data_IF_313151965461
#
_entry.id   IF_313151965461
#
_cell.length_a   1.000
_cell.length_b   1.000
_cell.length_c   1.000
_cell.angle_alpha   90.00
_cell.angle_beta   90.00
_cell.angle_gamma   90.00
#
_symmetry.space_group_name_H-M   'P 1'
#
loop_
_entity.id
_entity.type
_entity.pdbx_description
1 polymer ?
#
# COMPACT_ATOMS: atom_id res chain seq x y z
N UNK A 1 8.24 -5.74 -47.18
CA UNK A 1 9.71 -5.13 -46.23
C UNK A 1 9.14 -4.77 -44.77
N UNK A 2 9.36 -5.76 -43.88
CA UNK A 2 8.42 -5.81 -42.77
C UNK A 2 9.72 -5.87 -41.90
N UNK A 3 10.26 -5.29 -41.22
CA UNK A 3 11.60 -5.35 -40.39
C UNK A 3 11.30 -5.02 -38.85
N UNK A 4 11.02 -6.00 -38.23
CA UNK A 4 11.73 -5.55 -36.67
C UNK A 4 12.24 -6.97 -36.03
N UNK A 5 13.31 -6.06 -35.48
CA UNK A 5 14.65 -6.56 -35.11
C UNK A 5 13.86 -7.30 -33.52
N UNK A 6 14.14 -8.79 -33.05
CA UNK A 6 14.46 -8.86 -31.64
C UNK A 6 15.46 -8.53 -31.23
N UNK A 7 15.47 -7.70 -29.94
CA UNK A 7 16.54 -7.40 -28.84
C UNK A 7 16.62 -8.62 -28.21
N UNK A 8 17.95 -9.37 -28.08
CA UNK A 8 18.53 -9.76 -27.24
C UNK A 8 17.60 -10.82 -25.71
N UNK A 9 18.26 -11.83 -25.18
CA UNK A 9 18.17 -12.52 -23.97
C UNK A 9 19.55 -11.76 -23.42
N UNK A 10 19.42 -11.48 -22.17
CA UNK A 10 21.26 -11.52 -21.58
C UNK A 10 20.77 -11.70 -20.26
N UNK A 11 21.28 -13.11 -19.78
CA UNK A 11 21.32 -13.00 -18.29
C UNK A 11 21.01 -15.01 -17.91
N UNK A 12 21.48 -15.48 -17.96
CA UNK A 12 21.56 -17.08 -18.06
C UNK A 12 21.61 -17.37 -16.01
N UNK A 13 20.23 -18.01 -15.66
CA UNK A 13 20.31 -18.62 -14.76
C UNK A 13 19.98 -20.31 -15.47
N UNK A 14 20.89 -20.96 -15.01
CA UNK A 14 20.43 -22.77 -15.03
C UNK A 14 19.96 -22.96 -14.02
N UNK A 15 17.98 -22.86 -14.42
CA UNK A 15 17.27 -23.78 -13.52
C UNK A 15 17.14 -25.19 -14.20
N UNK A 16 17.96 -26.07 -13.62
CA UNK A 16 17.33 -27.56 -13.82
C UNK A 16 15.98 -27.87 -13.66
N UNK A 17 15.79 -28.48 -15.25
CA UNK A 17 14.74 -28.94 -15.34
C UNK A 17 13.84 -30.16 -14.71
N UNK A 18 13.09 -30.40 -13.86
CA UNK A 18 12.61 -31.01 -13.52
C UNK A 18 11.37 -30.25 -12.28
N UNK A 19 9.70 -29.76 -12.66
CA UNK A 19 9.18 -29.32 -12.39
C UNK A 19 8.18 -29.69 -13.25
N UNK A 20 7.03 -30.63 -13.29
CA UNK A 20 6.24 -30.69 -13.79
C UNK A 20 5.64 -29.02 -13.39
N UNK A 21 5.02 -28.26 -14.57
CA UNK A 21 4.24 -27.49 -14.79
C UNK A 21 3.13 -27.33 -13.46
N UNK A 22 3.06 -27.33 -12.57
CA UNK A 22 1.63 -26.79 -12.01
C UNK A 22 1.50 -25.55 -12.47
N UNK A 23 0.65 -25.67 -12.92
CA UNK A 23 -0.86 -24.24 -13.67
C UNK A 23 -0.16 -23.33 -12.42
N UNK A 24 0.16 -22.44 -12.24
CA UNK A 24 -0.48 -21.57 -11.03
C UNK A 24 -1.89 -21.15 -11.24
N UNK A 25 -2.41 -21.21 -10.30
CA UNK A 25 -3.99 -21.18 -10.39
C UNK A 25 -3.97 -19.58 -10.78
N UNK A 26 -5.43 -19.46 -11.73
CA UNK A 26 -5.89 -18.03 -12.42
C UNK A 26 -5.41 -17.00 -11.63
N UNK A 27 -4.73 -16.18 -11.09
CA UNK A 27 -4.28 -15.14 -10.48
C UNK A 27 -6.04 -13.88 -10.41
N UNK A 28 -6.57 -14.17 -9.32
CA UNK A 28 -7.55 -13.58 -8.87
C UNK A 28 -7.06 -12.10 -8.72
N UNK A 29 -6.51 -11.10 -8.92
CA UNK A 29 -6.07 -10.00 -8.15
C UNK A 29 -7.37 -9.22 -7.26
N UNK A 30 -8.85 -9.31 -7.83
CA UNK A 30 -9.43 -8.33 -6.87
C UNK A 30 -10.13 -9.20 -6.05
N UNK A 31 -10.01 -10.41 -5.90
CA UNK A 31 -10.83 -11.14 -4.99
C UNK A 31 -9.39 -11.23 -3.78
N UNK A 32 -8.06 -11.58 -4.07
CA UNK A 32 -6.97 -11.52 -3.36
C UNK A 32 -6.81 -10.00 -2.61
N UNK A 33 -6.72 -9.03 -3.41
CA UNK A 33 -6.58 -7.94 -2.90
C UNK A 33 -7.80 -7.32 -1.59
N UNK A 34 -8.98 -7.37 -2.09
CA UNK A 34 -10.35 -7.79 -0.87
C UNK A 34 -10.19 -8.55 -0.16
N UNK A 35 -9.29 -9.35 0.23
CA UNK A 35 -9.02 -10.42 1.44
C UNK A 35 -8.09 -9.32 1.93
N UNK A 36 -6.99 -9.34 1.63
CA UNK A 36 -6.10 -8.67 2.40
C UNK A 36 -6.51 -6.80 2.61
N UNK A 37 -7.31 -6.54 2.11
CA UNK A 37 -8.28 -5.04 2.71
C UNK A 37 -9.07 -5.89 3.88
N UNK A 38 -9.93 -6.69 4.09
CA UNK A 38 -10.47 -7.08 5.11
C UNK A 38 -9.42 -7.26 6.03
N UNK A 39 -8.52 -8.45 6.20
CA UNK A 39 -7.22 -8.28 7.34
C UNK A 39 -6.69 -7.39 7.65
N UNK A 40 -6.18 -6.60 6.67
CA UNK A 40 -6.07 -4.93 7.02
C UNK A 40 -7.10 -4.16 8.00
N UNK A 41 -8.30 -3.81 7.93
CA UNK A 41 -9.42 -3.77 8.59
C UNK A 41 -8.93 -4.58 10.05
N UNK A 42 -9.33 -5.30 9.57
CA UNK A 42 -9.14 -6.33 11.24
C UNK A 42 -8.01 -5.47 11.79
N UNK A 43 -6.80 -5.89 11.50
CA UNK A 43 -5.87 -5.61 12.18
C UNK A 43 -6.15 -3.91 12.84
N UNK A 44 -6.35 -3.18 12.33
CA UNK A 44 -6.69 -1.97 12.62
C UNK A 44 -7.74 -1.70 13.47
N UNK A 45 -8.77 -2.39 13.44
CA UNK A 45 -9.59 -2.72 14.65
C UNK A 45 -9.54 -3.35 15.53
N UNK A 46 -8.47 -4.03 15.51
CA UNK A 46 -8.05 -4.60 16.73
C UNK A 46 -7.26 -3.62 17.47
N UNK A 47 -6.32 -3.17 16.98
CA UNK A 47 -5.42 -1.98 17.63
C UNK A 47 -6.58 -1.36 18.40
N UNK A 48 -7.35 -0.43 17.50
CA UNK A 48 -8.12 0.63 17.84
C UNK A 48 -8.62 0.46 19.32
N UNK A 49 -9.34 -1.02 19.58
CA UNK A 49 -9.66 -1.83 20.54
C UNK A 49 -8.95 -1.66 21.76
N UNK A 50 -7.70 -2.57 21.19
CA UNK A 50 -6.39 -2.46 22.58
C UNK A 50 -6.32 -1.41 22.89
N UNK A 51 -5.66 -0.16 21.99
CA UNK A 51 -5.16 0.95 22.41
C UNK A 51 -6.12 1.85 21.68
N UNK A 52 -7.31 2.20 23.29
CA UNK A 52 -8.13 3.46 22.52
C UNK A 52 -7.60 4.85 22.18
N UNK A 53 -6.78 4.69 22.87
CA UNK A 53 -5.63 6.37 22.40
C UNK A 53 -4.96 6.91 21.08
N UNK A 54 -5.20 5.49 20.38
CA UNK A 54 -4.97 5.38 19.12
C UNK A 54 -5.82 5.52 17.77
N UNK A 55 -7.02 5.24 18.42
CA UNK A 55 -8.24 5.61 18.17
C UNK A 55 -9.15 6.16 17.83
N UNK A 56 -9.41 7.38 17.07
CA UNK A 56 -10.14 8.37 16.78
C UNK A 56 -11.92 7.28 16.82
N UNK A 57 -12.71 7.24 18.01
CA UNK A 57 -14.06 6.92 18.08
C UNK A 57 -14.90 7.33 16.95
N UNK A 58 -14.60 8.42 16.66
CA UNK A 58 -16.26 9.31 15.76
C UNK A 58 -15.83 8.05 14.38
N UNK A 59 -14.01 7.81 14.53
CA UNK A 59 -13.75 6.69 12.63
C UNK A 59 -14.27 5.10 12.38
N UNK A 60 -14.79 4.76 13.85
CA UNK A 60 -14.94 3.47 13.82
C UNK A 60 -16.05 2.98 12.80
N UNK A 61 -15.94 2.15 11.72
CA UNK A 61 -16.82 1.23 11.12
C UNK A 61 -16.18 0.26 10.22
N UNK A 62 -17.23 -0.54 10.44
CA UNK A 62 -17.64 -2.19 10.49
C UNK A 62 -17.06 -1.78 8.51
N UNK A 63 -16.83 -2.98 8.77
CA UNK A 63 -16.35 -3.57 7.46
C UNK A 63 -17.36 -4.26 6.31
N UNK A 64 -18.30 -4.39 7.19
CA UNK A 64 -19.42 -4.60 6.42
C UNK A 64 -20.34 -3.66 5.89
N UNK A 65 -20.30 -2.17 6.13
CA UNK A 65 -21.03 -1.00 5.71
C UNK A 65 -19.78 -0.68 4.61
N UNK A 66 -18.91 -1.15 4.19
CA UNK A 66 -18.19 -0.10 3.18
C UNK A 66 -17.51 -1.63 1.76
N UNK A 67 -17.30 -2.55 2.21
CA UNK A 67 -16.95 -3.83 1.60
C UNK A 67 -17.97 -3.72 0.31
N UNK A 68 -18.77 -3.46 0.44
CA UNK A 68 -19.72 -2.95 -0.97
C UNK A 68 -19.10 -2.28 -2.10
N UNK A 69 -18.90 -1.01 -1.49
CA UNK A 69 -17.82 0.14 -2.02
C UNK A 69 -16.69 -0.33 -2.28
N UNK A 70 -16.03 -0.84 -1.66
CA UNK A 70 -14.54 -0.61 -2.14
C UNK A 70 -14.48 -2.15 -2.80
N UNK A 71 -15.48 -3.43 -3.58
CA UNK A 71 -15.34 -4.33 -4.00
C UNK A 71 -15.74 -3.54 -5.34
N UNK A 72 -16.60 -2.35 -5.39
CA UNK A 72 -16.87 -1.76 -6.64
C UNK A 72 -15.82 -0.95 -7.22
N UNK A 73 -14.83 -0.30 -5.95
CA UNK A 73 -13.87 0.43 -6.41
C UNK A 73 -12.51 -0.62 -7.04
N UNK A 74 -12.22 -1.14 -6.44
CA UNK A 74 -11.84 -2.06 -7.00
C UNK A 74 -11.63 -2.70 -8.22
N UNK A 75 -13.14 -3.18 -8.45
CA UNK A 75 -13.16 -3.52 -9.92
C UNK A 75 -13.41 -2.50 -10.93
N UNK A 76 -13.12 -1.27 -10.89
CA UNK A 76 -12.93 -0.35 -11.85
C UNK A 76 -11.82 -0.38 -13.01
N UNK A 77 -12.44 -0.61 -14.13
CA UNK A 77 -11.59 -0.93 -15.10
C UNK A 77 -10.90 0.59 -15.68
N UNK A 78 -10.42 1.24 -15.49
CA UNK A 78 -9.89 2.74 -15.65
C UNK A 78 -8.10 2.60 -15.61
N UNK A 79 -7.85 3.85 -16.48
CA UNK A 79 -6.41 4.02 -16.38
C UNK A 79 -6.12 4.48 -14.90
N UNK A 80 -4.90 4.69 -14.32
CA UNK A 80 -4.50 5.34 -13.00
C UNK A 80 -5.69 6.20 -12.27
N UNK A 81 -5.64 7.15 -13.12
CA UNK A 81 -6.20 8.70 -12.66
C UNK A 81 -7.89 8.23 -12.71
N UNK A 82 -8.59 7.42 -13.27
CA UNK A 82 -9.76 7.06 -13.22
C UNK A 82 -10.34 6.20 -12.00
N UNK A 83 -9.06 5.42 -11.75
CA UNK A 83 -9.18 4.43 -10.37
C UNK A 83 -9.27 5.26 -9.41
N UNK A 84 -7.75 6.48 -9.21
CA UNK A 84 -7.80 7.32 -7.79
C UNK A 84 -9.36 8.30 -7.89
N UNK A 85 -9.91 8.25 -9.20
CA UNK A 85 -11.22 9.38 -9.25
C UNK A 85 -12.09 8.53 -8.11
N UNK A 86 -12.53 7.28 -8.28
CA UNK A 86 -13.15 6.57 -7.79
C UNK A 86 -12.91 6.41 -6.50
N UNK A 87 -12.08 6.24 -5.99
CA UNK A 87 -11.69 6.49 -4.34
C UNK A 87 -11.98 7.77 -3.88
N UNK A 88 -11.10 8.86 -4.84
CA UNK A 88 -11.89 10.07 -4.16
C UNK A 88 -13.22 10.48 -4.43
N UNK A 89 -13.84 10.10 -4.84
CA UNK A 89 -15.36 10.20 -4.81
C UNK A 89 -16.50 9.29 -4.18
N UNK A 90 -16.26 8.43 -3.78
CA UNK A 90 -16.59 7.74 -2.47
C UNK A 90 -16.13 7.79 -1.29
N UNK A 91 -14.90 8.47 -0.96
CA UNK A 91 -14.59 9.20 0.26
C UNK A 91 -15.19 10.63 0.12
N UNK A 92 -15.56 11.39 -0.97
CA UNK A 92 -16.45 12.55 -0.52
C UNK A 92 -17.94 12.42 -0.65
N UNK A 93 -18.00 11.19 -1.50
CA UNK A 93 -19.35 10.98 -1.25
C UNK A 93 -19.81 10.55 0.63
N UNK A 94 -18.95 10.22 1.66
CA UNK A 94 -18.71 9.38 2.66
C UNK A 94 -19.02 8.36 2.45
N UNK A 95 -19.12 7.33 1.48
CA UNK A 95 -18.93 6.30 1.61
C UNK A 95 -17.86 5.11 2.05
N UNK A 96 -16.80 5.68 2.47
CA UNK A 96 -15.69 4.87 3.22
C UNK A 96 -15.23 5.07 4.22
N UNK A 97 -15.65 6.41 5.23
CA UNK A 97 -15.65 6.61 6.63
C UNK A 97 -16.72 6.59 7.40
N UNK A 98 -16.26 6.40 8.63
CA UNK A 98 -17.18 6.80 9.73
C UNK A 98 -17.21 8.32 9.78
N UNK A 99 -16.82 9.24 9.91
CA UNK A 99 -17.06 10.74 10.49
C UNK A 99 -17.81 11.24 8.93
N UNK A 100 -18.04 10.27 7.96
CA UNK A 100 -18.43 11.11 6.80
C UNK A 100 -18.16 11.31 5.76
N UNK A 101 -18.16 12.65 4.75
CA UNK A 101 -17.05 12.61 3.64
C UNK A 101 -15.88 13.42 3.55
N UNK A 102 -15.07 12.77 3.21
CA UNK A 102 -13.61 13.45 3.59
C UNK A 102 -13.00 13.94 2.17
N UNK A 103 -12.61 14.71 2.03
CA UNK A 103 -11.50 15.32 0.89
C UNK A 103 -10.08 14.61 0.65
N UNK A 104 -9.90 14.18 -0.05
CA UNK A 104 -8.62 13.48 -0.45
C UNK A 104 -8.13 14.10 -1.35
N UNK A 105 -6.77 14.99 -1.26
CA UNK A 105 -6.38 15.65 -1.96
C UNK A 105 -5.23 15.22 -2.87
N UNK A 106 -4.67 16.05 -4.05
CA UNK A 106 -4.06 15.44 -5.07
C UNK A 106 -2.76 15.41 -4.62
N UNK A 107 -2.11 13.97 -4.71
CA UNK A 107 -0.70 13.87 -4.54
C UNK A 107 0.24 14.87 -4.90
N UNK A 108 1.24 16.15 -4.38
CA UNK A 108 2.07 16.95 -5.23
C UNK A 108 3.47 16.53 -4.77
N UNK A 109 3.93 15.42 -6.04
CA UNK A 109 5.24 15.53 -6.67
C UNK A 109 6.34 16.72 -5.19
N UNK A 110 6.17 17.88 -6.08
CA UNK A 110 6.67 18.98 -5.44
C UNK A 110 6.69 19.33 -4.02
N UNK A 111 5.52 19.33 -3.29
CA UNK A 111 5.76 19.31 -1.86
C UNK A 111 6.34 18.09 -1.27
N UNK A 112 6.50 17.18 -1.77
CA UNK A 112 7.09 15.78 -1.46
C UNK A 112 9.03 15.88 -1.70
N UNK A 113 8.93 16.73 -2.45
CA UNK A 113 10.59 16.63 -2.87
C UNK A 113 11.44 17.51 -2.17
N UNK A 114 10.34 19.23 -1.78
CA UNK A 114 10.85 20.35 -1.38
C UNK A 114 11.15 19.56 0.42
N UNK A 115 9.81 18.90 0.60
CA UNK A 115 10.32 18.05 2.21
C UNK A 115 11.54 17.37 2.34
N UNK A 116 11.95 16.39 1.35
CA UNK A 116 13.09 15.72 1.35
C UNK A 116 14.52 16.51 1.03
N UNK A 117 14.26 17.22 -0.10
CA UNK A 117 15.49 18.28 0.13
C UNK A 117 15.94 19.59 1.00
N UNK A 118 14.86 19.93 2.03
CA UNK A 118 14.43 20.68 3.04
C UNK A 118 15.42 19.76 4.28
N UNK A 119 15.21 18.53 4.12
CA UNK A 119 15.91 17.38 5.00
C UNK A 119 17.07 17.16 5.11
N UNK A 120 17.78 17.12 3.18
CA UNK A 120 19.24 16.65 3.14
C UNK A 120 19.79 18.16 3.61
N UNK A 121 19.59 19.53 3.23
CA UNK A 121 19.63 20.42 3.85
C UNK A 121 19.90 21.10 5.31
N UNK A 122 19.18 20.77 6.10
CA UNK A 122 19.16 20.59 7.38
C UNK A 122 20.24 20.05 8.36
N UNK A 123 21.25 21.37 8.91
CA UNK A 123 22.12 20.23 9.19
C UNK A 123 22.08 20.33 10.91
N UNK A 124 21.25 20.45 11.53
CA UNK A 124 20.55 20.18 13.02
C UNK A 124 19.90 18.92 13.34
N UNK A 125 20.33 18.19 13.46
CA UNK A 125 19.16 16.82 14.18
C UNK A 125 18.19 17.03 14.52
N UNK A 126 18.19 18.07 15.59
CA UNK A 126 16.96 18.42 16.68
C UNK A 126 15.84 19.44 15.14
N UNK A 127 16.23 20.11 14.61
CA UNK A 127 15.05 20.56 13.97
C UNK A 127 14.07 19.25 12.78
N UNK A 128 15.44 18.52 12.78
CA UNK A 128 14.87 17.36 11.27
C UNK A 128 13.58 16.86 12.14
N UNK A 129 13.45 16.45 12.94
CA UNK A 129 12.74 15.35 13.67
C UNK A 129 11.36 16.24 13.74
N UNK A 130 11.35 17.60 13.35
CA UNK A 130 9.84 18.05 13.39
C UNK A 130 9.71 17.79 11.43
N UNK A 131 10.28 17.58 10.99
CA UNK A 131 10.10 17.36 9.57
C UNK A 131 9.10 16.05 9.62
N UNK A 132 8.57 16.07 8.68
CA UNK A 132 7.10 15.18 8.09
C UNK A 132 7.65 13.66 7.71
N UNK A 133 8.47 14.36 6.58
CA UNK A 133 9.61 13.37 5.73
C UNK A 133 10.27 12.40 6.56
N UNK A 134 10.81 13.15 7.26
CA UNK A 134 12.15 12.13 8.44
C UNK A 134 11.13 11.43 9.55
N UNK A 135 10.05 11.61 9.88
CA UNK A 135 9.78 10.51 10.76
C UNK A 135 8.58 9.84 9.76
N UNK A 136 8.25 9.91 8.59
CA UNK A 136 8.22 8.66 7.50
C UNK A 136 9.29 7.68 7.30
N UNK A 137 10.37 8.39 6.88
CA UNK A 137 11.43 7.20 6.59
C UNK A 137 12.09 6.85 8.13
N UNK A 138 11.77 6.89 9.35
CA UNK A 138 11.81 6.45 10.46
C UNK A 138 10.91 5.38 10.86
N UNK A 139 9.80 5.51 10.71
CA UNK A 139 8.39 5.10 10.59
C UNK A 139 8.94 3.58 9.14
N UNK A 140 8.99 4.28 8.48
CA UNK A 140 9.81 2.83 7.07
C UNK A 140 10.75 1.94 7.55
N UNK A 141 11.45 2.46 8.42
CA UNK A 141 12.76 1.92 8.48
C UNK A 141 12.66 0.68 10.02
N UNK A 142 11.75 1.57 10.95
CA UNK A 142 11.25 0.47 11.82
C UNK A 142 10.67 -0.59 11.00
N UNK A 143 9.66 -0.50 10.39
CA UNK A 143 8.82 -1.52 9.79
C UNK A 143 9.15 -2.42 8.93
N UNK A 144 10.31 -1.71 8.22
CA UNK A 144 11.41 -2.75 7.19
C UNK A 144 11.83 -3.61 8.10
N UNK A 145 12.87 -2.85 9.46
CA UNK A 145 13.33 -4.20 9.97
C UNK A 145 12.62 -5.57 10.99
N UNK A 146 11.16 -4.71 11.03
CA UNK A 146 10.48 -5.54 11.46
C UNK A 146 9.76 -6.39 10.47
N UNK A 147 9.83 -6.26 9.59
CA UNK A 147 8.83 -7.59 8.88
C UNK A 147 10.34 -8.54 8.17
N UNK A 148 11.56 -8.20 7.75
CA UNK A 148 12.52 -8.93 7.63
C UNK A 148 13.09 -9.64 8.50
N UNK A 149 13.34 -8.96 9.80
CA UNK A 149 13.41 -9.85 11.05
C UNK A 149 12.49 -10.77 12.00
N UNK A 150 11.64 -10.61 11.88
CA UNK A 150 10.15 -11.05 12.22
C UNK A 150 8.83 -11.98 11.24
N UNK A 151 8.93 -10.88 11.03
CA UNK A 151 7.55 -11.49 9.95
C UNK A 151 7.95 -12.17 8.75
N UNK A 152 8.60 -12.18 7.95
CA UNK A 152 9.08 -12.88 6.71
C UNK A 152 9.81 -14.64 7.33
N UNK A 153 10.67 -13.98 8.28
CA UNK A 153 11.18 -15.40 8.73
C UNK A 153 10.18 -16.38 9.98
N UNK A 154 9.34 -15.68 9.98
CA UNK A 154 8.37 -16.58 10.61
C UNK A 154 7.53 -17.54 9.84
N UNK A 155 7.63 -16.87 8.57
CA UNK A 155 6.25 -17.72 7.52
C UNK A 155 7.01 -18.58 6.79
N UNK A 156 8.98 -18.54 7.13
CA UNK A 156 9.53 -19.14 6.21
C UNK A 156 10.38 -18.65 4.94
N UNK A 157 9.63 -17.48 4.85
CA UNK A 157 10.21 -16.76 4.05
C UNK A 157 11.94 -16.01 3.49
N UNK A 158 12.42 -16.72 3.58
CA UNK A 158 14.31 -16.76 3.61
C UNK A 158 14.39 -15.36 2.63
N UNK A 159 14.40 -14.17 3.48
CA UNK A 159 15.60 -13.27 2.30
C UNK A 159 17.23 -13.32 2.68
N UNK A 160 17.47 -13.80 1.55
CA UNK A 160 19.14 -13.90 1.30
C UNK A 160 19.70 -12.69 0.74
#
# INVERSE_FOLDING_TARGET
MSSRYPAACGGVLHYEKNAERARCPIRNNPETYIEFCVKIHEIFQRVAKEYPDFADKAAFMDISKIESTVKEIINVQAPKEGRIDAWKRAAWNGLLFGTGQENILDYDENVWHNNRDSLKKAKDSRVTQGFPVYRFYQAAAVHRINILTHILPVKELIVA
#
